data_IF_579759959285
#
_entry.id   IF_579759959285
#
_cell.length_a   1.000
_cell.length_b   1.000
_cell.length_c   1.000
_cell.angle_alpha   90.00
_cell.angle_beta   90.00
_cell.angle_gamma   90.00
#
_symmetry.space_group_name_H-M   'P 1'
#
loop_
_entity.id
_entity.type
_entity.pdbx_description
1 polymer ?
#
# COMPACT_ATOMS: atom_id res chain seq x y z
N UNK A 1 -0.16 44.12 -20.53
CA UNK A 1 -1.15 44.00 -20.49
C UNK A 1 -0.42 42.19 -20.40
N UNK A 2 -0.58 40.89 -19.57
CA UNK A 2 -0.68 40.03 -19.46
C UNK A 2 -1.07 38.76 -20.51
N UNK A 3 -0.38 38.08 -21.18
CA UNK A 3 -0.80 37.64 -21.97
C UNK A 3 -1.77 36.53 -21.84
N UNK A 4 -3.06 36.35 -21.46
CA UNK A 4 -3.94 35.39 -20.94
C UNK A 4 -3.64 34.21 -21.91
N UNK A 5 -3.37 33.53 -21.20
CA UNK A 5 -2.81 31.45 -21.39
C UNK A 5 -3.90 31.06 -22.12
N UNK A 6 -3.97 30.51 -23.62
CA UNK A 6 -4.92 30.06 -24.22
C UNK A 6 -4.43 28.52 -24.88
N UNK A 7 -5.90 27.74 -25.17
CA UNK A 7 -5.61 26.43 -25.06
C UNK A 7 -4.44 25.78 -26.13
N UNK A 8 -3.99 26.66 -26.72
CA UNK A 8 -2.60 26.19 -27.56
C UNK A 8 -0.98 26.25 -26.47
N UNK A 9 -1.34 27.40 -25.85
CA UNK A 9 -0.09 27.21 -24.78
C UNK A 9 -0.02 25.76 -23.70
N UNK A 10 -0.68 25.17 -23.48
CA UNK A 10 -1.16 24.56 -22.89
C UNK A 10 -0.17 22.91 -23.27
N UNK A 11 0.88 22.42 -22.73
CA UNK A 11 2.42 21.85 -23.06
C UNK A 11 2.32 20.82 -22.44
N UNK A 12 2.32 19.04 -22.02
CA UNK A 12 2.41 18.19 -21.11
C UNK A 12 3.97 18.82 -20.43
N UNK A 13 4.38 18.12 -19.19
CA UNK A 13 5.58 18.10 -19.00
C UNK A 13 6.85 17.43 -19.39
N UNK A 14 7.72 18.01 -19.35
CA UNK A 14 9.08 17.40 -20.16
C UNK A 14 9.41 15.41 -19.56
N UNK A 15 8.94 15.21 -21.19
CA UNK A 15 8.54 13.41 -20.77
C UNK A 15 8.09 12.54 -20.21
N UNK A 16 6.49 13.24 -19.89
CA UNK A 16 5.36 12.96 -19.57
C UNK A 16 5.12 11.99 -20.80
N UNK A 17 5.40 12.32 -22.10
CA UNK A 17 4.64 11.43 -23.49
C UNK A 17 5.86 11.15 -23.79
N UNK A 18 6.32 9.86 -23.92
CA UNK A 18 7.17 9.47 -24.39
C UNK A 18 6.22 8.03 -25.88
N UNK A 19 7.11 8.78 -27.28
CA UNK A 19 6.96 7.85 -28.18
C UNK A 19 6.74 6.29 -28.19
N UNK A 20 5.82 5.63 -28.70
CA UNK A 20 5.89 4.15 -28.91
C UNK A 20 6.66 3.61 -29.63
N UNK A 21 7.65 2.50 -29.34
CA UNK A 21 8.22 1.69 -30.48
C UNK A 21 6.95 1.00 -31.24
N UNK A 22 6.76 1.25 -32.31
CA UNK A 22 6.01 0.50 -33.31
C UNK A 22 7.15 -0.57 -34.38
N UNK A 23 6.61 -1.91 -33.89
CA UNK A 23 7.66 -3.19 -33.97
C UNK A 23 7.55 -3.57 -35.36
N UNK A 24 8.48 -3.86 -35.78
CA UNK A 24 8.18 -4.52 -37.53
C UNK A 24 7.59 -3.39 -38.66
N UNK A 25 8.56 -2.41 -38.92
CA UNK A 25 8.81 -1.06 -39.64
C UNK A 25 9.84 -1.15 -40.13
N UNK A 26 10.12 -1.46 -40.92
CA UNK A 26 11.24 -1.39 -41.60
C UNK A 26 11.98 -2.21 -40.55
N UNK A 27 13.64 -2.18 -41.42
CA UNK A 27 14.87 -3.43 -40.85
C UNK A 27 15.46 -2.52 -39.73
N UNK A 28 15.84 -1.35 -39.70
CA UNK A 28 16.62 -0.28 -39.16
C UNK A 28 15.44 -0.19 -37.71
N UNK A 29 13.65 -0.85 -37.62
CA UNK A 29 13.10 -0.01 -36.60
C UNK A 29 13.05 -1.26 -35.57
N UNK A 30 12.60 -0.66 -34.34
CA UNK A 30 13.05 -1.34 -33.16
C UNK A 30 12.39 -2.77 -33.55
N UNK A 31 13.02 -3.75 -33.28
CA UNK A 31 12.82 -5.53 -33.85
C UNK A 31 12.76 -5.84 -34.93
N UNK A 32 12.83 -4.92 -35.94
CA UNK A 32 13.33 -5.17 -37.73
C UNK A 32 12.46 -6.00 -37.84
N UNK A 33 12.92 -6.98 -39.19
CA UNK A 33 12.03 -7.89 -39.59
C UNK A 33 10.72 -8.63 -38.68
N UNK A 34 11.67 -9.14 -37.67
CA UNK A 34 10.77 -10.21 -36.55
C UNK A 34 10.30 -9.86 -35.55
N UNK A 35 10.52 -8.83 -35.21
CA UNK A 35 9.50 -7.50 -34.41
C UNK A 35 9.86 -8.37 -32.62
N UNK A 36 11.61 -8.56 -33.12
CA UNK A 36 12.24 -8.87 -31.70
C UNK A 36 11.65 -10.28 -31.14
N UNK A 37 11.52 -11.20 -32.16
CA UNK A 37 10.52 -12.66 -31.64
C UNK A 37 11.63 -13.79 -31.94
N UNK A 38 12.81 -13.41 -32.71
CA UNK A 38 13.65 -14.47 -33.32
C UNK A 38 13.36 -14.86 -34.35
N UNK A 39 13.27 -16.08 -35.34
CA UNK A 39 13.27 -16.95 -36.64
C UNK A 39 12.08 -17.83 -36.64
N UNK A 40 12.36 -18.85 -35.48
CA UNK A 40 11.60 -20.46 -35.19
C UNK A 40 11.36 -20.50 -33.81
N UNK A 41 10.20 -21.61 -33.40
CA UNK A 41 9.52 -22.04 -32.59
C UNK A 41 8.50 -21.44 -32.21
N UNK A 42 8.49 -22.10 -30.80
CA UNK A 42 6.89 -21.67 -30.37
C UNK A 42 6.95 -20.03 -29.53
N UNK A 43 7.88 -19.66 -29.22
CA UNK A 43 7.85 -18.14 -28.81
C UNK A 43 7.77 -17.17 -29.62
N UNK A 44 8.43 -17.66 -31.16
CA UNK A 44 8.27 -16.60 -32.46
C UNK A 44 6.68 -16.83 -33.20
N UNK A 45 6.17 -17.74 -33.00
CA UNK A 45 4.76 -18.36 -33.12
C UNK A 45 3.40 -17.41 -32.62
N UNK A 46 3.94 -17.90 -30.91
CA UNK A 46 2.73 -17.72 -30.23
C UNK A 46 3.79 -17.67 -28.45
N UNK A 47 2.62 -17.40 -27.28
CA UNK A 47 3.65 -17.21 -26.27
C UNK A 47 3.86 -18.49 -25.42
N UNK A 48 4.34 -18.87 -24.30
CA UNK A 48 4.24 -20.00 -23.43
C UNK A 48 3.59 -19.58 -22.11
N UNK A 49 2.76 -20.16 -21.86
CA UNK A 49 2.48 -20.23 -20.49
C UNK A 49 3.48 -19.87 -19.70
N UNK A 50 3.34 -18.97 -18.26
CA UNK A 50 4.39 -18.56 -17.62
C UNK A 50 4.33 -19.85 -16.20
N UNK A 51 3.50 -20.88 -16.51
CA UNK A 51 3.61 -22.20 -15.70
C UNK A 51 4.53 -23.46 -15.98
N UNK A 52 4.48 -23.36 -17.33
CA UNK A 52 5.01 -24.26 -17.95
C UNK A 52 6.77 -24.09 -17.41
N UNK A 53 7.41 -25.38 -17.15
CA UNK A 53 8.59 -25.06 -16.85
C UNK A 53 9.77 -26.78 -18.04
N UNK A 54 8.81 -26.41 -19.08
CA UNK A 54 9.96 -27.02 -20.49
C UNK A 54 9.11 -29.06 -19.89
N UNK A 55 8.99 -29.56 -19.02
CA UNK A 55 8.26 -30.82 -19.21
C UNK A 55 8.13 -31.59 -17.38
N UNK A 56 9.18 -30.64 -16.69
CA UNK A 56 8.95 -31.10 -15.50
C UNK A 56 8.00 -30.98 -14.76
N UNK A 57 7.68 -31.53 -13.67
CA UNK A 57 6.61 -31.24 -12.52
C UNK A 57 6.65 -29.52 -12.08
N UNK A 58 5.87 -28.65 -12.57
CA UNK A 58 5.98 -27.04 -12.00
C UNK A 58 6.51 -27.02 -10.59
N UNK A 59 7.33 -25.82 -10.00
CA UNK A 59 7.08 -25.59 -9.21
C UNK A 59 6.50 -25.12 -7.79
N UNK A 60 5.08 -24.52 -8.48
CA UNK A 60 3.62 -24.70 -7.74
C UNK A 60 3.34 -26.05 -7.63
N UNK A 61 3.82 -27.25 -8.10
CA UNK A 61 2.99 -28.73 -7.79
C UNK A 61 4.00 -29.10 -6.86
N UNK A 62 5.25 -29.00 -7.22
CA UNK A 62 6.31 -29.61 -6.32
C UNK A 62 6.68 -29.47 -4.65
N UNK A 63 6.10 -27.89 -4.49
CA UNK A 63 5.62 -27.37 -3.43
C UNK A 63 4.74 -27.59 -2.67
N UNK A 64 4.29 -28.22 -1.33
CA UNK A 64 3.38 -28.60 -0.15
C UNK A 64 2.65 -27.09 -0.40
N UNK A 65 1.39 -27.32 -0.10
CA UNK A 65 0.44 -25.80 0.12
C UNK A 65 0.61 -25.75 1.59
N UNK A 66 0.85 -24.42 1.79
CA UNK A 66 0.88 -23.45 3.13
C UNK A 66 -0.16 -24.19 3.89
N UNK A 67 0.14 -24.56 5.39
CA UNK A 67 -0.40 -25.69 6.41
C UNK A 67 -1.40 -24.73 6.90
N UNK A 68 -2.54 -24.84 8.10
CA UNK A 68 -3.35 -24.02 7.79
C UNK A 68 -5.08 -23.80 7.42
N UNK A 69 -5.91 -22.95 7.84
CA UNK A 69 -6.93 -22.60 7.34
C UNK A 69 -7.21 -21.24 7.77
N UNK A 70 -7.56 -20.19 6.55
CA UNK A 70 -8.29 -19.15 7.03
C UNK A 70 -9.82 -19.02 7.75
N UNK A 71 -9.37 -18.34 9.22
CA UNK A 71 -10.68 -18.34 9.99
C UNK A 71 -11.13 -17.30 9.65
N UNK A 72 -13.01 -17.74 8.83
CA UNK A 72 -13.69 -16.51 8.50
C UNK A 72 -14.25 -15.86 9.76
N UNK A 73 -14.44 -15.98 10.94
CA UNK A 73 -14.66 -15.44 11.77
C UNK A 73 -13.45 -14.60 12.80
N UNK A 74 -12.38 -14.37 11.71
CA UNK A 74 -10.94 -13.72 12.16
C UNK A 74 -11.41 -11.50 12.23
N UNK A 75 -11.55 -11.55 13.66
CA UNK A 75 -11.65 -9.91 13.86
C UNK A 75 -10.23 -9.08 13.14
N UNK A 76 -9.91 -8.69 12.36
CA UNK A 76 -8.68 -7.91 12.00
C UNK A 76 -9.12 -6.39 12.50
N UNK A 77 -7.81 -6.16 13.81
CA UNK A 77 -8.03 -4.43 13.95
C UNK A 77 -6.82 -3.73 13.42
N UNK A 78 -7.18 -2.80 12.56
CA UNK A 78 -6.49 -1.49 12.50
C UNK A 78 -5.46 -1.20 13.43
N UNK A 79 -4.41 -1.15 13.15
CA UNK A 79 -3.23 -0.73 14.63
C UNK A 79 -3.02 1.15 14.43
N UNK A 80 -3.17 1.09 15.42
CA UNK A 80 -2.28 2.68 15.81
C UNK A 80 -1.31 2.95 16.86
N UNK A 81 -0.08 3.43 16.18
CA UNK A 81 0.80 3.65 17.60
C UNK A 81 0.62 4.66 18.53
N UNK A 82 1.16 4.83 19.49
CA UNK A 82 1.02 6.18 20.21
C UNK A 82 2.06 7.15 19.58
N UNK A 83 3.06 6.80 19.09
CA UNK A 83 4.01 7.92 18.47
C UNK A 83 2.90 8.65 17.22
N UNK A 84 2.48 8.23 16.27
CA UNK A 84 1.38 8.67 15.65
C UNK A 84 0.24 9.88 16.33
N UNK A 85 -0.14 9.12 17.16
CA UNK A 85 -1.12 9.96 18.23
C UNK A 85 -0.28 11.16 18.75
N UNK A 86 0.78 11.31 19.10
CA UNK A 86 1.51 12.37 19.85
C UNK A 86 1.69 13.08 18.47
N UNK A 87 1.93 12.72 17.71
CA UNK A 87 2.31 13.98 15.96
C UNK A 87 1.10 14.46 15.52
N UNK A 88 -0.15 13.85 15.35
CA UNK A 88 -1.14 13.59 15.07
C UNK A 88 -2.25 15.21 16.38
N UNK A 89 -1.92 14.78 17.00
CA UNK A 89 -2.38 15.54 18.18
C UNK A 89 -1.68 16.05 19.64
N UNK A 90 -0.57 17.19 18.78
CA UNK A 90 0.16 17.89 19.69
C UNK A 90 -0.71 18.67 20.89
N UNK A 91 -1.30 18.76 20.48
CA UNK A 91 -2.32 19.90 21.92
C UNK A 91 -2.71 18.84 22.59
N UNK A 92 -2.93 17.39 22.62
CA UNK A 92 -3.20 16.86 23.78
C UNK A 92 -4.67 16.71 23.94
N UNK A 93 -5.83 16.30 24.53
CA UNK A 93 -7.12 16.24 24.83
C UNK A 93 -7.98 14.95 24.25
N UNK A 94 -8.94 14.67 24.36
CA UNK A 94 -9.79 13.64 23.96
C UNK A 94 -9.93 13.24 23.02
N UNK A 95 -9.47 12.16 22.62
CA UNK A 95 -9.27 11.33 21.26
C UNK A 95 -10.19 10.33 21.24
N UNK A 96 -11.19 9.80 20.41
CA UNK A 96 -12.26 9.15 19.55
C UNK A 96 -11.68 8.41 18.72
N UNK A 97 -12.93 7.39 18.28
CA UNK A 97 -12.03 6.36 17.10
C UNK A 97 -12.42 7.40 15.93
N UNK A 98 -13.62 8.39 15.84
CA UNK A 98 -14.13 9.45 14.63
C UNK A 98 -12.81 10.57 14.52
N UNK A 99 -12.74 10.87 15.95
CA UNK A 99 -10.84 11.83 15.73
C UNK A 99 -9.68 10.98 15.13
N UNK A 100 -9.45 9.94 15.23
CA UNK A 100 -8.42 9.28 14.62
C UNK A 100 -8.41 8.84 13.48
N UNK A 101 -9.86 8.53 12.19
CA UNK A 101 -10.29 8.49 11.06
C UNK A 101 -10.27 9.91 10.88
N UNK A 102 -10.69 11.13 11.04
CA UNK A 102 -10.80 12.65 10.73
C UNK A 102 -8.98 12.54 10.90
N UNK A 103 -8.20 12.34 11.30
CA UNK A 103 -6.79 12.42 11.55
C UNK A 103 -6.23 12.07 10.02
N UNK A 104 -7.16 10.65 9.62
CA UNK A 104 -6.37 9.86 8.59
C UNK A 104 -5.39 9.09 8.89
N UNK A 105 -5.13 8.24 10.57
CA UNK A 105 -4.63 7.54 10.88
C UNK A 105 -5.23 5.73 10.65
N UNK A 106 -6.37 6.12 10.35
CA UNK A 106 -7.19 4.71 10.36
C UNK A 106 -8.22 4.84 9.46
N UNK A 107 -8.95 3.84 9.05
CA UNK A 107 -10.08 3.53 7.74
C UNK A 107 -11.29 3.40 8.85
N UNK A 108 -12.20 4.46 8.32
CA UNK A 108 -13.93 3.93 8.99
C UNK A 108 -14.17 2.47 9.45
N UNK A 109 -14.79 2.32 10.19
CA UNK A 109 -16.22 1.12 10.16
C UNK A 109 -15.01 0.24 10.37
N UNK A 110 -13.72 -0.01 10.83
CA UNK A 110 -12.73 -1.25 11.53
C UNK A 110 -12.49 -1.01 12.75
N UNK A 111 -12.31 -2.41 13.64
CA UNK A 111 -11.56 -1.65 15.06
C UNK A 111 -10.79 -1.65 15.30
N UNK A 112 -10.16 -0.57 15.97
CA UNK A 112 -9.13 -0.40 16.62
C UNK A 112 -8.17 -0.84 17.29
N UNK A 113 -7.10 -1.05 17.44
CA UNK A 113 -5.85 -1.55 18.30
C UNK A 113 -5.05 -0.52 18.80
N UNK A 114 -4.65 0.16 19.72
CA UNK A 114 -3.54 1.00 20.07
C UNK A 114 -2.41 0.44 20.54
N UNK A 115 -1.18 0.60 20.06
CA UNK A 115 -0.08 -0.24 20.22
C UNK A 115 0.54 0.92 20.87
N UNK A 116 1.96 0.16 22.03
CA UNK A 116 2.72 0.95 22.26
C UNK A 116 4.37 1.19 21.58
N UNK A 117 4.42 1.50 20.26
CA UNK A 117 5.80 2.08 19.80
C UNK A 117 5.88 3.62 19.95
N UNK A 118 6.82 3.62 19.89
CA UNK A 118 7.53 5.70 20.01
C UNK A 118 7.05 5.86 21.17
N UNK A 119 7.23 7.09 22.05
CA UNK A 119 7.38 8.03 22.93
C UNK A 119 5.62 8.65 22.59
N UNK A 120 5.39 9.07 24.07
CA UNK A 120 4.40 10.09 24.05
C UNK A 120 4.58 10.82 25.55
N UNK A 121 4.80 12.37 24.45
CA UNK A 121 5.24 13.66 25.82
C UNK A 121 3.96 14.30 25.98
N UNK A 122 2.49 13.93 25.22
CA UNK A 122 1.54 14.25 25.50
C UNK A 122 0.47 13.88 25.84
N UNK A 123 -0.35 14.71 27.15
CA UNK A 123 -1.66 13.96 27.32
C UNK A 123 -2.70 13.79 26.51
N UNK A 124 -2.80 12.44 26.52
CA UNK A 124 -4.15 12.09 25.86
C UNK A 124 -5.22 11.07 26.03
N UNK A 125 -5.97 11.17 26.37
CA UNK A 125 -7.44 10.59 26.59
C UNK A 125 -8.16 9.57 25.72
N UNK A 126 -7.66 8.84 25.32
CA UNK A 126 -7.98 7.82 23.90
C UNK A 126 -8.99 6.72 24.21
N UNK A 127 -10.29 7.35 23.76
CA UNK A 127 -10.94 6.00 22.90
C UNK A 127 -10.86 5.07 22.07
N UNK A 128 -10.17 3.58 22.19
CA UNK A 128 -10.14 2.38 21.40
C UNK A 128 -11.37 1.00 21.46
N UNK A 129 -10.99 0.35 20.45
CA UNK A 129 -11.44 -1.15 20.55
C UNK A 129 -10.75 -2.02 21.72
N UNK A 130 -9.33 -1.82 21.43
CA UNK A 130 -8.62 -2.38 22.55
C UNK A 130 -7.34 -1.54 22.10
N UNK A 131 -6.22 -2.45 22.95
CA UNK A 131 -5.38 -1.65 23.54
C UNK A 131 -3.99 -2.87 23.82
N UNK A 132 -2.89 -1.99 23.73
CA UNK A 132 -1.77 -3.16 24.29
C UNK A 132 -1.06 -2.93 25.57
N UNK A 133 -0.77 -3.45 26.46
CA UNK A 133 -0.16 -3.55 27.53
C UNK A 133 0.56 -2.30 27.94
N UNK A 134 1.48 -2.08 26.77
CA UNK A 134 2.68 -1.03 26.39
C UNK A 134 2.15 0.13 26.19
N UNK A 135 1.04 -0.10 25.34
CA UNK A 135 0.32 1.22 25.21
C UNK A 135 -0.32 1.82 26.53
N UNK A 136 -1.20 0.97 27.45
CA UNK A 136 -2.13 1.47 28.50
C UNK A 136 -0.13 2.37 29.33
N UNK A 137 0.64 1.48 29.95
CA UNK A 137 1.44 2.10 30.68
C UNK A 137 2.43 3.93 30.44
N UNK A 138 2.29 3.18 28.67
CA UNK A 138 3.15 4.63 28.13
C UNK A 138 1.94 6.25 28.42
N UNK A 139 0.92 5.78 28.09
CA UNK A 139 -0.41 6.59 28.47
C UNK A 139 -0.68 7.45 28.90
N UNK A 140 -0.67 6.58 30.37
CA UNK A 140 -0.94 6.26 31.93
C UNK A 140 0.24 7.42 32.54
N UNK A 141 1.74 6.50 31.79
CA UNK A 141 3.07 7.60 32.51
C UNK A 141 3.00 9.07 32.07
N UNK A 142 2.28 9.27 30.61
CA UNK A 142 1.75 10.98 30.30
C UNK A 142 0.90 11.82 31.32
N UNK A 143 -0.02 10.42 31.95
CA UNK A 143 -0.95 11.08 32.70
C UNK A 143 -2.41 11.30 31.75
N UNK A 144 -2.64 10.30 31.03
CA UNK A 144 -3.50 9.91 30.41
C UNK A 144 -4.56 9.35 30.39
N UNK A 145 -5.33 9.10 29.81
CA UNK A 145 -6.33 7.81 30.15
C UNK A 145 -6.96 7.16 28.89
N UNK A 146 -6.85 5.51 29.03
CA UNK A 146 -7.21 4.48 28.30
C UNK A 146 -8.83 4.25 28.51
N UNK A 147 -9.88 4.53 27.54
CA UNK A 147 -10.60 4.32 27.50
C UNK A 147 -11.15 3.02 26.62
N UNK A 148 -11.79 1.84 26.63
CA UNK A 148 -12.26 0.97 25.79
C UNK A 148 -13.41 0.96 25.66
N UNK A 149 -13.88 0.72 24.37
CA UNK A 149 -15.24 1.06 23.54
C UNK A 149 -15.39 -0.40 23.26
#
# INVERSE_FOLDING_TARGET
MAEIIKLHDLRPAKGANKPKFRVGRGEAGKGGKTAGRGTKGTKARKQVSAAFEGGQMPLHMRLPKLKGFKNPNRVEYQVVNVQALAEAFPNGGTITIDDIVAAGLVRKNHPVKVLGNGDINVKLDVTATKFSKSAVEKIEAAGGSTTQA
#
